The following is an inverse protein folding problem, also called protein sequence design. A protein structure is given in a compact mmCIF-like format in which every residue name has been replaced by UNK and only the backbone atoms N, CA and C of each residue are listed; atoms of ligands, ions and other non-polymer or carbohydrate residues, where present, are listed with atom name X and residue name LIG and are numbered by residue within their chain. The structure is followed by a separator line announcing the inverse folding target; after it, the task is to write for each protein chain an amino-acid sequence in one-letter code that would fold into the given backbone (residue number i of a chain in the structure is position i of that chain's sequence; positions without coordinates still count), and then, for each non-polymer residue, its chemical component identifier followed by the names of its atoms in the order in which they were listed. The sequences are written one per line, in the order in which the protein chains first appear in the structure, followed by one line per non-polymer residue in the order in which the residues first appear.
data_IF_886138879747
#
_entry.id   IF_886138879747
#
_cell.length_a   1.000
_cell.length_b   1.000
_cell.length_c   1.000
_cell.angle_alpha   90.00
_cell.angle_beta   90.00
_cell.angle_gamma   90.00
#
_symmetry.space_group_name_H-M   'P 1'
#
loop_
_entity.id
_entity.type
_entity.pdbx_description
1 polymer ?
#
# COMPACT_ATOMS: atom_id res chain seq x y z
N UNK A 1 -11.84 7.34 -10.04
CA UNK A 1 -11.79 5.95 -11.19
C UNK A 1 -10.88 5.29 -11.21
N UNK A 2 -9.61 6.02 -11.83
CA UNK A 2 -8.60 5.53 -12.57
C UNK A 2 -7.60 4.44 -11.10
N UNK A 3 -7.62 4.63 -10.57
CA UNK A 3 -6.28 4.20 -9.34
C UNK A 3 -6.95 2.77 -9.03
N UNK A 4 -8.28 2.89 -8.67
CA UNK A 4 -9.04 1.55 -8.39
C UNK A 4 -8.93 0.37 -9.23
N UNK A 5 -9.36 0.62 -10.74
CA UNK A 5 -9.36 -0.02 -11.74
C UNK A 5 -7.92 -0.76 -11.67
N UNK A 6 -6.77 0.33 -11.73
CA UNK A 6 -5.67 -0.39 -12.10
C UNK A 6 -5.09 -0.86 -10.88
N UNK A 7 -5.12 -0.52 -9.66
CA UNK A 7 -4.22 -0.80 -8.50
C UNK A 7 -5.41 -2.58 -8.00
N UNK A 8 -6.75 -2.30 -8.07
CA UNK A 8 -7.40 -3.33 -7.75
C UNK A 8 -7.95 -4.33 -8.86
N UNK A 9 -8.77 -4.14 -9.87
CA UNK A 9 -9.42 -4.66 -10.84
C UNK A 9 -7.83 -5.17 -11.57
N UNK A 10 -7.07 -4.65 -11.74
CA UNK A 10 -5.63 -4.64 -12.80
C UNK A 10 -4.93 -6.24 -11.75
N UNK A 11 -5.14 -6.14 -10.58
CA UNK A 11 -4.43 -7.39 -9.61
C UNK A 11 -5.55 -8.29 -9.72
N UNK A 12 -6.86 -8.44 -9.78
CA UNK A 12 -7.63 -9.21 -9.48
C UNK A 12 -8.02 -10.20 -10.78
N UNK A 13 -7.92 -9.26 -11.78
CA UNK A 13 -8.06 -9.86 -13.39
C UNK A 13 -7.14 -10.83 -13.59
N UNK A 14 -5.70 -10.53 -13.23
CA UNK A 14 -4.07 -10.90 -13.60
C UNK A 14 -3.90 -12.14 -12.57
N UNK A 15 -4.89 -12.29 -11.46
CA UNK A 15 -4.32 -13.34 -10.61
C UNK A 15 -5.78 -14.13 -10.98
N UNK A 16 -6.92 -14.16 -11.37
CA UNK A 16 -8.11 -14.89 -11.90
C UNK A 16 -7.25 -15.60 -12.86
N UNK A 17 -6.64 -15.48 -14.09
CA UNK A 17 -6.41 -16.27 -15.02
C UNK A 17 -5.30 -16.89 -14.93
N UNK A 18 -4.65 -16.30 -13.61
CA UNK A 18 -3.02 -17.35 -13.39
C UNK A 18 -3.16 -18.23 -12.25
N UNK A 19 -4.43 -18.39 -11.74
CA UNK A 19 -5.21 -19.51 -10.94
C UNK A 19 -4.76 -21.00 -11.17
N UNK A 20 -5.34 -21.29 -12.23
CA UNK A 20 -5.18 -23.03 -13.14
C UNK A 20 -3.40 -23.03 -12.99
N UNK A 21 -2.73 -22.45 -13.37
CA UNK A 21 -1.28 -22.18 -13.59
C UNK A 21 -0.76 -21.97 -12.66
N UNK A 22 -1.22 -21.66 -11.45
CA UNK A 22 -0.10 -21.26 -9.94
C UNK A 22 -1.00 -22.87 -9.12
N UNK A 23 -1.99 -23.19 -9.19
CA UNK A 23 -2.13 -24.22 -8.72
C UNK A 23 -2.19 -25.35 -9.05
N UNK A 24 -1.37 -25.94 -10.67
CA UNK A 24 -0.74 -26.51 -11.13
C UNK A 24 1.09 -26.90 -10.40
N UNK A 25 1.04 -25.52 -10.53
CA UNK A 25 3.19 -25.81 -10.05
C UNK A 25 2.95 -25.08 -8.48
N UNK A 26 1.93 -25.83 -7.25
CA UNK A 26 1.96 -24.55 -6.28
C UNK A 26 2.72 -23.50 -6.11
N UNK A 27 2.34 -23.08 -7.08
CA UNK A 27 3.10 -21.20 -7.03
C UNK A 27 2.38 -20.54 -5.51
N UNK A 28 2.54 -19.22 -5.90
CA UNK A 28 2.77 -17.84 -4.83
C UNK A 28 2.15 -16.71 -5.55
N UNK A 29 0.84 -15.78 -5.17
CA UNK A 29 1.09 -14.48 -5.04
C UNK A 29 1.65 -13.60 -4.43
N UNK A 30 2.56 -12.35 -4.92
CA UNK A 30 2.91 -11.57 -4.83
C UNK A 30 2.50 -10.69 -4.67
N UNK A 31 1.49 -9.41 -3.61
CA UNK A 31 0.76 -8.53 -3.85
C UNK A 31 1.70 -7.58 -3.27
N UNK A 32 1.81 -6.20 -3.81
CA UNK A 32 2.17 -5.40 -3.66
C UNK A 32 1.48 -4.13 -3.08
N UNK A 33 1.09 -4.04 -1.31
CA UNK A 33 0.82 -3.32 -1.01
C UNK A 33 1.40 -2.12 -0.77
N UNK A 34 1.05 -1.36 0.53
CA UNK A 34 1.13 -0.01 0.72
C UNK A 34 1.05 0.18 1.95
N UNK A 35 1.83 0.50 2.90
CA UNK A 35 1.59 1.29 4.25
C UNK A 35 0.91 2.50 4.47
N UNK A 36 0.17 3.17 3.18
CA UNK A 36 -1.11 4.32 2.68
C UNK A 36 -2.66 3.27 3.43
N UNK A 37 -2.49 2.10 3.61
CA UNK A 37 -3.72 1.79 4.01
C UNK A 37 -3.77 1.81 6.17
N UNK A 38 -2.93 2.26 6.31
CA UNK A 38 -3.21 2.19 7.98
C UNK A 38 -2.33 3.74 8.57
N UNK A 39 -1.14 4.44 7.70
CA UNK A 39 -0.15 5.66 7.37
C UNK A 39 -1.26 6.51 6.52
N UNK A 40 -2.15 7.05 6.69
CA UNK A 40 -3.01 8.47 5.91
C UNK A 40 -2.84 9.56 5.70
N UNK A 41 -2.51 9.70 4.66
CA UNK A 41 -1.49 11.08 4.82
C UNK A 41 -2.15 12.07 3.65
N UNK A 42 -2.10 13.57 3.77
CA UNK A 42 -2.88 14.08 2.96
C UNK A 42 -3.15 14.12 1.38
N UNK A 43 -3.83 14.21 0.70
CA UNK A 43 -4.11 14.25 -1.11
C UNK A 43 -4.23 12.56 -1.26
N UNK A 44 -4.17 11.56 -0.53
CA UNK A 44 -3.82 10.18 -1.36
C UNK A 44 -5.20 9.13 -0.71
N UNK A 45 -6.64 10.38 -0.18
CA UNK A 45 -7.80 9.21 0.03
C UNK A 45 -7.84 8.14 -0.72
N UNK A 46 -8.12 8.89 -2.53
CA UNK A 46 -8.36 7.42 -3.42
C UNK A 46 -7.11 6.52 -3.94
N UNK A 47 -6.18 6.59 -3.11
CA UNK A 47 -5.45 5.76 -3.43
C UNK A 47 -4.92 4.75 -2.24
N UNK A 48 -5.14 5.05 -1.50
CA UNK A 48 -4.91 4.53 0.24
C UNK A 48 -6.21 3.53 -0.38
N UNK A 49 -7.59 4.30 -0.48
CA UNK A 49 -8.97 3.84 -0.77
C UNK A 49 -8.74 1.77 -1.07
N UNK A 50 -7.92 2.58 -2.77
CA UNK A 50 -7.55 1.07 -3.63
C UNK A 50 -6.47 -0.06 -2.76
N UNK A 51 -5.49 0.50 -2.58
CA UNK A 51 -4.56 0.17 -1.61
C UNK A 51 -5.26 -1.18 -0.10
N UNK A 52 -5.99 -0.47 0.68
CA UNK A 52 -7.38 -1.14 1.60
C UNK A 52 -7.77 -1.97 0.95
N UNK A 53 -8.79 -1.79 -0.15
CA UNK A 53 -9.57 -2.68 -1.17
C UNK A 53 -8.57 -4.32 -1.18
N UNK A 54 -7.60 -3.79 -2.42
CA UNK A 54 -6.17 -4.87 -2.90
C UNK A 54 -5.62 -6.09 -1.62
N UNK A 55 -5.91 -5.23 -0.56
CA UNK A 55 -5.07 -5.60 1.14
C UNK A 55 -6.27 -7.00 0.85
N UNK A 56 -7.58 -6.36 1.31
CA UNK A 56 -8.58 -7.40 1.75
C UNK A 56 -9.15 -8.20 0.85
N UNK A 57 -9.27 -7.79 0.12
CA UNK A 57 -9.25 -9.21 -1.14
C UNK A 57 -8.16 -10.55 -1.08
N UNK A 58 -7.04 -10.12 -1.05
CA UNK A 58 -6.10 -10.92 -0.74
C UNK A 58 -5.81 -11.44 -0.15
N UNK A 59 -6.14 -11.32 1.45
CA UNK A 59 -5.90 -11.74 2.35
C UNK A 59 -7.42 -12.83 2.94
N UNK A 60 -8.63 -12.25 2.07
CA UNK A 60 -9.59 -13.42 1.85
C UNK A 60 -9.24 -14.48 1.07
N UNK A 61 -8.68 -13.95 -0.17
CA UNK A 61 -8.33 -15.12 -1.32
C UNK A 61 -7.19 -15.66 -0.71
N UNK A 62 -6.46 -15.74 -0.01
CA UNK A 62 -5.20 -16.74 0.42
C UNK A 62 -5.73 -17.40 1.45
N UNK A 63 -7.25 -17.01 2.28
CA UNK A 63 -7.94 -18.04 3.35
C UNK A 63 -8.53 -19.99 1.82
N UNK A 64 -9.45 -18.82 0.66
CA UNK A 64 -9.83 -19.89 -0.12
C UNK A 64 -8.94 -20.47 -0.89
N UNK A 65 -7.70 -20.01 -1.11
CA UNK A 65 -6.51 -21.02 -2.05
C UNK A 65 -5.55 -21.65 -0.89
N UNK A 66 -5.79 -21.38 0.42
CA UNK A 66 -4.87 -22.46 1.13
C UNK A 66 -5.25 -23.64 1.10
N UNK A 67 -4.19 -24.47 1.16
CA UNK A 67 -3.26 -24.43 1.05
C UNK A 67 -2.02 -24.76 -0.15
N UNK A 68 -2.91 -24.81 -0.91
CA UNK A 68 -2.86 -24.97 -2.63
C UNK A 68 -2.07 -24.20 -3.39
N UNK A 69 -2.24 -22.69 -2.81
CA UNK A 69 -1.84 -21.37 -3.04
C UNK A 69 -1.29 -20.57 -1.97
N UNK A 70 0.09 -20.28 -1.95
CA UNK A 70 0.88 -19.39 -1.48
C UNK A 70 0.55 -17.96 -1.37
N UNK A 71 0.22 -16.93 -0.67
CA UNK A 71 0.52 -15.34 -0.38
C UNK A 71 1.36 -14.86 0.20
N UNK A 72 1.94 -13.71 -0.16
CA UNK A 72 2.97 -13.12 0.30
C UNK A 72 2.52 -11.79 0.42
N UNK A 73 2.15 -10.93 1.18
CA UNK A 73 1.72 -9.73 1.49
C UNK A 73 2.47 -8.85 1.71
N UNK A 74 2.99 -7.81 0.38
CA UNK A 74 4.49 -6.76 0.62
C UNK A 74 3.79 -5.75 1.10
N UNK A 75 4.13 -5.28 2.40
CA UNK A 75 3.72 -3.89 2.65
C UNK A 75 4.74 -2.80 2.66
N UNK A 76 5.04 -1.94 1.39
CA UNK A 76 5.95 -0.86 1.20
C UNK A 76 5.67 0.35 1.75
N UNK A 77 6.26 0.77 2.48
CA UNK A 77 6.65 2.39 2.42
C UNK A 77 6.92 3.56 1.56
N UNK A 78 7.52 4.35 1.63
CA UNK A 78 8.12 5.37 0.53
C UNK A 78 10.01 4.85 -0.02
N UNK A 79 9.62 4.47 -1.24
CA UNK A 79 10.67 4.11 -1.77
C UNK A 79 11.14 4.45 -2.86
N UNK A 80 12.66 4.92 -2.96
CA UNK A 80 12.85 5.66 -3.99
C UNK A 80 12.63 5.08 -5.40
N UNK A 81 11.59 6.28 -6.29
CA UNK A 81 11.23 5.69 -7.60
C UNK A 81 10.98 7.38 -8.02
N UNK A 82 10.92 7.42 -9.05
CA UNK A 82 10.54 8.59 -10.32
C UNK A 82 9.08 9.38 -9.54
N UNK A 83 8.37 8.51 -9.20
CA UNK A 83 7.25 9.05 -8.77
C UNK A 83 7.38 9.69 -7.05
N UNK A 84 7.96 8.85 -6.54
CA UNK A 84 8.52 9.76 -5.14
C UNK A 84 9.37 11.05 -5.09
N UNK A 85 8.77 11.87 -6.04
CA UNK A 85 9.78 12.79 -6.28
C UNK A 85 9.68 14.20 -5.19
N UNK A 86 10.35 15.22 -5.16
CA UNK A 86 10.12 16.26 -4.22
C UNK A 86 8.96 16.55 -4.20
N UNK A 87 7.85 17.24 -5.60
CA UNK A 87 7.06 17.58 -4.99
C UNK A 87 5.54 16.67 -4.72
N UNK A 88 5.44 15.68 -4.97
CA UNK A 88 4.70 14.01 -4.30
C UNK A 88 5.22 14.64 -2.75
N UNK A 89 6.49 14.62 -2.55
CA UNK A 89 6.51 14.60 -1.28
C UNK A 89 6.05 15.77 -0.44
N UNK A 90 6.48 16.93 -0.96
CA UNK A 90 5.44 17.98 -0.61
C UNK A 90 4.13 17.92 -0.45
N UNK A 91 3.31 17.10 -1.85
CA UNK A 91 1.80 17.85 -1.55
C UNK A 91 1.32 16.69 -0.24
N UNK A 92 1.87 15.68 -0.41
CA UNK A 92 1.72 14.78 0.29
C UNK A 92 2.37 14.91 1.68
N UNK A 93 2.91 15.90 2.10
CA UNK A 93 3.31 16.07 3.41
C UNK A 93 3.99 15.43 3.78
N UNK A 94 5.15 14.39 3.31
CA UNK A 94 5.93 13.26 3.81
C UNK A 94 7.13 13.26 3.86
N UNK A 95 8.07 14.48 3.70
CA UNK A 95 9.65 14.71 3.53
C UNK A 95 10.34 14.22 4.98
N UNK A 96 9.86 14.73 6.06
CA UNK A 96 10.26 13.74 6.94
C UNK A 96 9.98 12.16 7.38
N UNK A 97 9.41 11.56 5.73
CA UNK A 97 9.77 9.78 6.14
C UNK A 97 10.73 9.65 5.38
N UNK A 98 11.48 8.61 5.78
CA UNK A 98 12.20 8.14 5.09
C UNK A 98 12.27 7.68 4.11
N UNK A 99 12.90 7.68 3.18
CA UNK A 99 13.11 7.27 1.81
C UNK A 99 14.04 6.08 1.79
N UNK A 100 13.12 4.32 1.17
CA UNK A 100 13.66 3.31 1.25
C UNK A 100 14.50 2.84 0.22
N UNK A 101 15.76 2.71 -0.63
CA UNK A 101 16.49 2.22 -1.64
C UNK A 101 15.31 1.41 -2.40
N UNK A 102 15.20 0.88 -3.79
CA UNK A 102 14.74 0.44 -4.59
C UNK A 102 15.15 -1.22 -4.85
N UNK A 103 16.66 -0.85 -4.65
CA UNK A 103 17.50 -2.28 -4.53
C UNK A 103 17.37 -3.02 -3.45
N UNK A 104 17.27 -2.40 -2.37
CA UNK A 104 17.08 -3.06 -1.15
C UNK A 104 15.60 -3.66 -0.99
N UNK A 105 14.73 -3.24 -1.43
CA UNK A 105 13.35 -3.09 -1.23
C UNK A 105 13.27 -4.52 -2.05
N UNK A 106 13.46 -4.54 -3.55
CA UNK A 106 13.42 -5.75 -4.24
C UNK A 106 14.49 -6.72 -4.32
N UNK A 107 15.37 -6.70 -2.95
CA UNK A 107 16.28 -7.92 -2.30
C UNK A 107 14.88 -8.30 -1.71
N UNK A 108 14.58 -8.02 -0.55
CA UNK A 108 13.93 -7.79 0.79
C UNK A 108 12.69 -9.00 0.13
N UNK A 109 11.74 -8.59 -1.23
CA UNK A 109 10.74 -9.12 -1.49
C UNK A 109 11.16 -10.83 -2.17
N UNK A 110 12.44 -10.66 -2.51
CA UNK A 110 12.56 -11.91 -3.40
C UNK A 110 13.22 -12.53 -2.14
N UNK A 111 13.86 -12.50 -1.29
CA UNK A 111 14.17 -13.19 -0.34
C UNK A 111 13.28 -13.32 0.68
N UNK A 112 12.24 -12.62 1.00
CA UNK A 112 11.24 -12.78 1.70
C UNK A 112 10.23 -14.38 0.89
N UNK A 113 10.19 -13.70 -0.61
CA UNK A 113 9.41 -15.25 -1.41
C UNK A 113 10.33 -16.27 -0.91
N UNK A 114 11.31 -16.39 -1.05
CA UNK A 114 12.19 -17.61 -1.14
C UNK A 114 11.68 -18.50 -0.27
N UNK A 115 12.11 -17.30 0.77
CA UNK A 115 11.59 -18.46 2.56
C UNK A 115 10.49 -18.68 2.54
N UNK A 116 9.29 -17.99 1.98
CA UNK A 116 8.02 -18.71 1.64
C UNK A 116 7.17 -17.60 2.19
N UNK A 117 7.88 -16.26 3.41
CA UNK A 117 6.88 -16.16 4.41
C UNK A 117 5.67 -15.30 3.64
N UNK A 118 4.65 -15.03 4.56
CA UNK A 118 3.30 -14.50 4.37
C UNK A 118 3.26 -13.03 4.20
N UNK A 119 4.06 -12.32 4.96
CA UNK A 119 4.16 -11.06 5.34
C UNK A 119 5.62 -10.47 5.30
N UNK A 120 5.89 -9.46 4.41
CA UNK A 120 7.13 -8.79 4.68
C UNK A 120 6.43 -6.96 4.85
N UNK A 121 7.27 -6.02 4.98
CA UNK A 121 7.02 -5.01 5.56
C UNK A 121 8.31 -4.13 5.39
N UNK A 122 8.66 -3.37 4.31
CA UNK A 122 9.81 -2.66 4.30
C UNK A 122 9.47 -0.77 3.75
N UNK A 123 9.95 -0.16 4.70
CA UNK A 123 11.43 -0.19 5.73
C UNK A 123 10.63 -0.97 6.71
N UNK A 124 11.35 -2.27 7.68
CA UNK A 124 11.49 -2.77 9.08
C UNK A 124 10.51 -1.72 10.32
N UNK A 125 11.13 -0.53 9.73
CA UNK A 125 10.61 0.50 10.78
C UNK A 125 8.98 0.66 11.19
N UNK A 126 8.58 0.81 10.04
CA UNK A 126 6.71 0.93 9.62
C UNK A 126 6.13 -0.46 10.56
N UNK A 127 7.20 -1.02 10.76
CA UNK A 127 6.13 -2.65 11.52
C UNK A 127 5.66 -1.95 13.01
N UNK A 128 6.93 -1.52 13.21
CA UNK A 128 6.46 -0.29 14.72
C UNK A 128 5.35 0.65 14.71
N UNK A 129 5.68 1.17 13.75
CA UNK A 129 4.93 2.23 13.90
C UNK A 129 3.25 1.70 13.49
N UNK A 130 3.25 0.76 13.08
CA UNK A 130 1.43 -0.10 12.60
C UNK A 130 1.65 -0.12 13.80
N UNK A 131 2.17 -1.04 14.66
CA UNK A 131 1.55 -1.35 16.05
C UNK A 131 1.19 -0.26 17.25
N UNK A 132 2.01 0.33 17.02
CA UNK A 132 1.72 1.89 17.72
C UNK A 132 0.74 2.91 16.96
N UNK A 133 -0.07 2.91 15.85
CA UNK A 133 -1.03 3.35 15.16
C UNK A 133 -2.26 2.35 16.10
N UNK A 134 -2.20 1.18 15.85
CA UNK A 134 -3.15 -0.05 16.30
C UNK A 134 -3.33 -0.01 17.75
N UNK A 135 -2.44 0.55 18.54
CA UNK A 135 -2.55 0.58 19.79
C UNK A 135 -2.93 2.12 20.46
N UNK A 136 -2.60 2.82 20.21
CA UNK A 136 -2.83 4.40 20.61
C UNK A 136 -3.24 5.57 19.23
N UNK A 137 -4.39 5.11 18.98
CA UNK A 137 -4.87 5.60 17.68
C UNK A 137 -5.25 7.41 18.09
N UNK A 138 -5.54 7.55 19.43
CA UNK A 138 -5.52 8.83 19.75
C UNK A 138 -4.25 9.79 19.74
N UNK A 139 -3.15 9.61 20.16
CA UNK A 139 -2.02 9.76 20.14
C UNK A 139 -1.29 10.27 18.64
N UNK A 140 -1.42 9.23 17.57
CA UNK A 140 -1.39 9.20 16.26
C UNK A 140 -2.40 10.08 15.77
N UNK A 141 -3.16 10.53 15.97
CA UNK A 141 -4.44 11.31 15.91
C UNK A 141 -4.02 12.74 16.06
N UNK A 142 -3.54 12.73 17.60
CA UNK A 142 -3.12 14.21 17.43
C UNK A 142 -1.80 14.52 16.88
N UNK A 143 -0.52 13.58 16.85
CA UNK A 143 0.59 13.74 16.54
C UNK A 143 0.67 14.36 14.28
N UNK A 144 -0.78 13.30 13.89
CA UNK A 144 -1.11 13.60 12.25
C UNK A 144 -1.72 15.06 12.35
N UNK A 145 -2.17 15.84 13.36
CA UNK A 145 -2.32 17.13 13.20
C UNK A 145 -1.94 17.75 13.13
N UNK A 146 -0.38 17.70 13.98
CA UNK A 146 0.49 18.58 14.15
C UNK A 146 1.11 18.42 13.16
N UNK A 147 1.67 17.37 12.87
CA UNK A 147 2.72 17.08 11.24
C UNK A 147 2.19 17.20 9.98
N UNK A 148 0.72 16.73 9.91
CA UNK A 148 0.42 17.09 8.44
C UNK A 148 -0.62 18.18 8.43
N UNK A 149 -1.01 18.89 9.37
CA UNK A 149 -1.84 19.89 9.28
C UNK A 149 -2.11 21.27 9.16
N UNK A 150 -0.73 21.50 9.42
CA UNK A 150 -0.14 23.08 9.19
C UNK A 150 -0.06 23.44 7.56
N UNK A 151 -0.09 22.82 7.04
CA UNK A 151 -0.86 23.52 5.60
C UNK A 151 -1.86 23.23 4.42
N UNK A 152 -3.27 23.24 5.42
CA UNK A 152 -4.50 23.64 4.35
C UNK A 152 -4.66 24.30 3.37
N UNK A 153 -4.00 24.23 2.52
CA UNK A 153 -4.81 24.57 1.09
C UNK A 153 -5.42 23.61 0.04
N UNK A 154 -4.57 22.47 0.30
CA UNK A 154 -4.90 21.34 -0.98
C UNK A 154 -6.30 20.76 -1.03
N UNK A 155 -6.72 20.73 0.26
CA UNK A 155 -8.26 19.31 0.24
C UNK A 155 -9.67 19.90 -0.26
N UNK A 156 -9.48 21.29 -0.71
CA UNK A 156 -10.80 21.54 -1.32
C UNK A 156 -10.26 21.39 -2.77
N UNK A 157 -9.65 21.62 -3.60
CA UNK A 157 -9.27 21.38 -5.18
C UNK A 157 -9.63 19.89 -5.42
N UNK A 158 -8.99 18.88 -4.39
CA UNK A 158 -8.59 17.75 -5.31
C UNK A 158 -10.06 16.95 -4.93
N UNK A 159 -10.66 17.25 -4.27
CA UNK A 159 -12.64 17.00 -3.83
C UNK A 159 -13.41 17.20 -4.92
N UNK A 160 -13.07 18.46 -5.21
CA UNK A 160 -13.96 19.52 -6.73
C UNK A 160 -13.37 18.30 -7.71
N UNK A 161 -12.20 18.12 -8.06
CA UNK A 161 -11.87 17.19 -9.33
C UNK A 161 -12.43 15.88 -9.30
N UNK A 162 -12.65 15.55 -8.34
CA UNK A 162 -12.96 13.98 -8.38
C UNK A 162 -14.41 13.89 -8.47
N UNK A 163 -15.05 15.20 -8.35
CA UNK A 163 -17.27 15.13 -8.12
C UNK A 163 -17.41 16.21 -9.42
N UNK A 164 -16.19 16.73 -10.40
CA UNK A 164 -16.50 17.09 -11.36
C UNK A 164 -16.29 16.87 -12.50
N UNK A 165 -16.09 15.14 -12.42
CA UNK A 165 -15.78 14.60 -13.53
C UNK A 165 -17.24 14.02 -14.16
N UNK A 166 -18.26 14.66 -15.03
CA UNK A 166 -19.15 14.56 -15.42
C UNK A 166 -19.50 12.62 -15.97
N UNK A 167 -20.43 12.52 -15.96
CA UNK A 167 -21.10 11.26 -16.60
C UNK A 167 -20.53 10.61 -18.30
#
# INVERSE_FOLDING_TARGET
MRARDVNFWGSVNATQFALPHLRKRKGRIVVIGSTGGWFNVPTMSVYNASKVAQQSFFETLRVELAPDIGITMVTLGTVTTPLANDDFLNEANIQWVPIYPVGDCAKAIVNSVRRGDEYLTEPPWMRSVFLWVMFFPEIWHAARRLLLVNRQKASSQMWKSCNNGSL
#
